data_IF_624707894059
#
_entry.id   IF_624707894059
#
_cell.length_a   1.000
_cell.length_b   1.000
_cell.length_c   1.000
_cell.angle_alpha   90.00
_cell.angle_beta   90.00
_cell.angle_gamma   90.00
#
_symmetry.space_group_name_H-M   'P 1'
#
loop_
_entity.id
_entity.type
_entity.pdbx_description
1 polymer ?
#
# COMPACT_ATOMS: atom_id res chain seq x y z
N UNK A 1 49.74 -51.41 -3.24
CA UNK A 1 48.75 -50.25 -4.04
C UNK A 1 47.31 -50.19 -2.55
N UNK A 2 47.74 -49.35 -1.95
CA UNK A 2 46.62 -48.41 -0.60
C UNK A 2 46.16 -47.57 -0.85
N UNK A 3 44.64 -48.11 -1.82
CA UNK A 3 43.09 -46.93 -1.89
C UNK A 3 42.42 -46.78 -0.31
N UNK A 4 42.65 -45.65 0.10
CA UNK A 4 42.03 -45.45 2.07
C UNK A 4 41.91 -44.15 1.45
N UNK A 5 40.68 -43.41 1.03
CA UNK A 5 39.56 -42.16 1.56
C UNK A 5 40.28 -41.01 2.39
N UNK A 6 40.21 -39.92 0.91
CA UNK A 6 40.04 -38.39 1.50
C UNK A 6 38.25 -38.41 2.11
N UNK A 7 38.45 -38.05 3.18
CA UNK A 7 37.15 -37.68 3.68
C UNK A 7 36.73 -36.28 2.78
N UNK A 8 35.88 -36.20 2.27
CA UNK A 8 35.03 -34.89 1.53
C UNK A 8 34.39 -34.42 3.04
N UNK A 9 34.42 -33.20 3.16
CA UNK A 9 33.87 -32.28 4.09
C UNK A 9 32.65 -31.86 2.99
N UNK A 10 31.53 -32.09 2.93
CA UNK A 10 30.93 -31.62 2.27
C UNK A 10 30.20 -30.13 3.27
N UNK A 11 30.52 -29.10 2.74
CA UNK A 11 30.13 -27.62 2.43
C UNK A 11 29.06 -28.03 2.64
N UNK A 12 27.47 -27.92 3.29
CA UNK A 12 26.24 -27.47 3.58
C UNK A 12 26.48 -25.81 3.19
N UNK A 13 25.56 -25.82 2.23
CA UNK A 13 25.48 -24.30 2.11
C UNK A 13 23.92 -24.27 2.10
N UNK A 14 23.94 -23.79 3.34
CA UNK A 14 22.44 -23.54 4.33
C UNK A 14 22.11 -22.08 2.90
N UNK A 15 21.57 -22.44 1.91
CA UNK A 15 20.79 -21.32 0.99
C UNK A 15 19.67 -21.05 1.62
N UNK A 16 19.91 -19.68 2.94
CA UNK A 16 18.83 -19.12 3.35
C UNK A 16 18.16 -18.17 1.84
N UNK A 17 17.31 -19.00 1.79
CA UNK A 17 15.65 -18.47 0.74
C UNK A 17 15.70 -17.09 1.17
N UNK A 18 16.03 -16.09 0.17
CA UNK A 18 15.62 -14.86 0.65
C UNK A 18 13.93 -14.94 1.13
N UNK A 19 13.74 -14.13 2.35
CA UNK A 19 12.39 -14.33 2.78
C UNK A 19 11.54 -13.46 2.14
N UNK A 20 10.37 -13.62 1.69
CA UNK A 20 9.85 -12.93 0.81
C UNK A 20 9.10 -11.80 1.93
N UNK A 21 9.35 -10.26 1.60
CA UNK A 21 8.69 -9.49 1.96
C UNK A 21 7.26 -9.56 2.82
N UNK A 22 7.41 -9.38 3.99
CA UNK A 22 5.91 -9.38 4.33
C UNK A 22 5.51 -8.10 4.85
N UNK A 23 4.01 -7.73 4.98
CA UNK A 23 2.97 -6.47 5.52
C UNK A 23 3.36 -6.41 6.99
N UNK A 24 3.84 -5.27 6.70
CA UNK A 24 3.95 -4.60 8.31
C UNK A 24 2.90 -4.92 9.40
N UNK A 25 2.55 -4.95 10.46
CA UNK A 25 1.27 -5.09 11.32
C UNK A 25 0.61 -3.72 11.39
N UNK A 26 1.32 -2.81 11.25
CA UNK A 26 0.73 -1.42 11.64
C UNK A 26 -0.09 -1.45 10.13
N UNK A 27 -0.56 -1.93 9.10
CA UNK A 27 -0.62 -1.79 8.23
C UNK A 27 -2.19 -2.16 7.78
N UNK A 28 -2.39 -3.33 8.77
CA UNK A 28 -3.78 -4.27 9.04
C UNK A 28 -4.90 -3.43 9.46
N UNK A 29 -5.94 -3.94 8.87
CA UNK A 29 -7.27 -3.27 9.60
C UNK A 29 -7.76 -2.04 8.72
N UNK A 30 -9.01 -1.07 9.38
CA UNK A 30 -9.39 -0.28 8.52
C UNK A 30 -8.97 0.58 8.67
N UNK A 31 -9.38 1.79 6.99
CA UNK A 31 -8.73 2.50 6.89
C UNK A 31 -9.82 3.92 6.39
N UNK A 32 -10.18 4.74 6.96
CA UNK A 32 -11.12 5.84 6.53
C UNK A 32 -10.96 6.67 5.89
N UNK A 33 -11.15 7.00 4.09
CA UNK A 33 -10.81 8.24 3.82
C UNK A 33 -11.26 9.62 3.99
N UNK A 34 -10.38 10.61 4.32
CA UNK A 34 -10.94 12.01 4.19
C UNK A 34 -9.93 12.95 3.49
N UNK A 35 -9.67 12.58 2.81
CA UNK A 35 -8.82 13.05 1.25
C UNK A 35 -10.42 12.92 0.04
N UNK A 36 -10.36 14.18 -1.08
CA UNK A 36 -11.67 14.06 -1.44
C UNK A 36 -10.99 13.21 -2.74
N UNK A 37 -9.52 12.96 -3.07
CA UNK A 37 -9.19 11.72 -3.93
C UNK A 37 -9.83 10.43 -3.52
N UNK A 38 -10.29 10.07 -2.39
CA UNK A 38 -10.50 8.52 -1.91
C UNK A 38 -11.82 8.69 -1.24
N UNK A 39 -12.70 9.60 -1.37
CA UNK A 39 -14.10 9.28 -0.32
C UNK A 39 -14.96 8.48 -1.53
N UNK A 40 -14.68 8.80 -2.65
CA UNK A 40 -15.60 7.93 -3.53
C UNK A 40 -15.18 6.20 -3.58
N UNK A 41 -13.58 6.21 -3.35
CA UNK A 41 -13.44 4.63 -2.90
C UNK A 41 -13.60 4.00 -1.50
N UNK A 42 -14.20 4.89 -0.89
CA UNK A 42 -15.00 4.27 0.55
C UNK A 42 -13.84 3.82 0.96
N UNK A 43 -13.91 3.11 2.54
CA UNK A 43 -12.96 2.13 3.60
C UNK A 43 -12.04 1.81 2.77
N UNK A 44 -10.86 1.56 3.30
CA UNK A 44 -9.63 0.73 2.52
C UNK A 44 -9.62 -0.24 4.12
N UNK A 45 -9.92 -1.32 3.69
CA UNK A 45 -9.74 -2.82 4.82
C UNK A 45 -8.47 -3.71 4.06
N UNK A 46 -7.46 -3.46 4.76
CA UNK A 46 -6.45 -4.80 4.64
C UNK A 46 -6.38 -5.48 5.11
N UNK A 47 -6.46 -6.93 5.10
CA UNK A 47 -6.05 -8.24 5.51
C UNK A 47 -4.55 -8.65 5.42
N UNK A 48 -4.16 -10.19 5.63
CA UNK A 48 -3.41 -10.33 6.06
C UNK A 48 -1.97 -10.35 4.57
N UNK A 49 -3.13 -10.85 3.64
CA UNK A 49 -2.74 -10.75 2.26
C UNK A 49 -3.83 -10.14 0.52
N UNK A 50 -4.86 -9.66 1.52
CA UNK A 50 -5.72 -8.66 0.66
C UNK A 50 -6.38 -7.58 0.82
N UNK A 51 -6.78 -7.05 -0.32
CA UNK A 51 -6.83 -5.56 0.22
C UNK A 51 -8.35 -5.36 0.19
N UNK A 52 -9.48 -4.86 0.20
CA UNK A 52 -10.79 -4.43 -0.25
C UNK A 52 -10.93 -2.31 -0.08
N UNK A 53 -11.79 -1.71 -1.13
CA UNK A 53 -12.52 -0.81 -0.98
C UNK A 53 -13.36 -0.70 -2.26
N UNK A 54 -14.02 -0.01 -2.64
CA UNK A 54 -15.30 0.77 -3.03
C UNK A 54 -14.44 -0.03 -4.92
N UNK A 55 -14.70 -0.64 -5.65
CA UNK A 55 -14.20 -1.19 -7.36
C UNK A 55 -12.97 -2.02 -6.88
N UNK A 56 -12.58 -2.39 -6.07
CA UNK A 56 -11.58 -3.56 -5.41
C UNK A 56 -12.35 -4.65 -4.44
N UNK A 57 -12.66 -5.58 -4.91
CA UNK A 57 -12.63 -6.24 -3.43
C UNK A 57 -11.88 -7.98 -3.38
N UNK A 58 -11.87 -7.87 -2.42
CA UNK A 58 -10.59 -9.01 -1.75
C UNK A 58 -9.89 -9.22 -3.01
N UNK A 59 -9.05 -8.17 -2.93
CA UNK A 59 -7.48 -8.45 -4.49
C UNK A 59 -6.72 -8.93 -3.23
N UNK A 60 -5.97 -10.01 -4.17
CA UNK A 60 -4.82 -10.66 -3.45
C UNK A 60 -4.01 -9.83 -3.80
N UNK A 61 -2.79 -9.67 -2.51
CA UNK A 61 -1.44 -8.59 -3.10
C UNK A 61 -0.13 -9.44 -2.73
N UNK A 62 1.16 -8.87 -3.25
CA UNK A 62 2.32 -9.39 -2.86
C UNK A 62 3.10 -7.85 -2.33
N UNK A 63 3.70 -8.40 -1.65
CA UNK A 63 4.55 -7.11 -1.09
C UNK A 63 5.91 -6.97 -2.15
N UNK A 64 6.10 -6.16 -2.44
CA UNK A 64 7.13 -6.05 -3.50
C UNK A 64 8.21 -5.16 -2.57
N UNK A 65 8.10 -4.36 -1.65
CA UNK A 65 9.05 -3.73 -0.54
C UNK A 65 8.36 -3.20 0.53
N UNK A 66 8.74 -3.37 1.65
CA UNK A 66 8.63 -2.92 2.97
C UNK A 66 9.72 -2.24 3.95
N UNK A 67 9.41 -1.19 3.86
CA UNK A 67 11.16 -0.41 4.37
C UNK A 67 10.16 0.71 5.66
N UNK A 68 10.77 0.69 6.49
CA UNK A 68 10.55 1.55 7.73
C UNK A 68 8.67 1.93 7.58
N UNK A 69 8.51 3.03 7.60
CA UNK A 69 6.47 3.61 7.23
C UNK A 69 6.34 3.32 5.79
N UNK A 70 7.26 2.74 4.69
CA UNK A 70 6.77 2.50 3.37
C UNK A 70 6.86 1.54 3.31
N UNK A 71 5.64 0.97 2.13
CA UNK A 71 5.17 -0.70 1.74
C UNK A 71 4.51 -0.49 0.31
N UNK A 72 5.06 -1.17 -0.29
CA UNK A 72 4.87 -1.30 -1.92
C UNK A 72 3.96 -2.97 -2.31
N UNK A 73 2.69 -2.63 -2.42
CA UNK A 73 2.15 -3.81 -2.74
C UNK A 73 2.05 -3.25 -4.24
N UNK A 74 2.17 -5.48 -5.18
CA UNK A 74 1.09 -5.32 -6.10
C UNK A 74 0.05 -6.30 -6.16
N UNK A 75 -1.14 -5.97 -6.78
CA UNK A 75 -2.06 -6.06 -6.69
C UNK A 75 -2.51 -7.44 -7.80
N UNK A 76 -2.49 -8.67 -7.15
CA UNK A 76 -2.57 -9.56 -8.19
C UNK A 76 -3.30 -9.28 -9.59
N UNK A 77 -3.33 -9.66 -10.79
CA UNK A 77 -2.94 -9.37 -12.29
C UNK A 77 -5.11 -9.65 -12.56
N UNK A 78 -5.47 -10.33 -11.93
CA UNK A 78 -7.04 -11.10 -11.72
C UNK A 78 -7.78 -10.14 -11.19
N UNK A 79 -7.17 -9.68 -10.29
CA UNK A 79 -7.86 -8.39 -9.10
C UNK A 79 -8.30 -6.92 -10.20
N UNK A 80 -9.52 -7.07 -10.59
CA UNK A 80 -10.04 -6.14 -11.18
C UNK A 80 -10.72 -4.83 -10.80
N UNK A 81 -9.25 -4.20 -10.22
CA UNK A 81 -9.40 -3.25 -9.44
C UNK A 81 -8.92 -1.79 -10.26
N UNK A 82 -10.18 -1.01 -9.77
CA UNK A 82 -10.04 0.19 -11.14
C UNK A 82 -10.24 1.68 -9.97
N UNK A 83 -9.92 2.81 -10.51
CA UNK A 83 -10.17 3.87 -9.90
C UNK A 83 -11.93 4.45 -10.20
N UNK A 84 -12.50 4.89 -9.70
CA UNK A 84 -13.47 5.51 -9.73
C UNK A 84 -14.02 6.84 -11.20
N UNK A 85 -12.58 6.94 -11.81
CA UNK A 85 -12.45 8.03 -13.16
C UNK A 85 -13.18 7.42 -14.43
N UNK A 86 -13.18 8.24 -15.17
CA UNK A 86 -13.38 8.26 -15.98
C UNK A 86 -12.88 8.37 -17.42
N UNK A 87 -12.10 7.79 -18.22
CA UNK A 87 -12.23 6.06 -18.69
C UNK A 87 -11.87 5.82 -17.04
N UNK A 88 -12.37 4.36 -16.48
CA UNK A 88 -11.52 3.47 -14.88
C UNK A 88 -10.28 3.42 -15.28
N UNK A 89 -9.12 4.08 -14.56
CA UNK A 89 -8.19 3.75 -14.67
C UNK A 89 -7.84 2.34 -13.50
N UNK A 90 -6.90 1.08 -14.42
CA UNK A 90 -6.84 0.43 -13.34
C UNK A 90 -5.45 0.39 -12.71
N UNK A 91 -5.70 -0.20 -11.55
CA UNK A 91 -4.89 -0.48 -9.98
C UNK A 91 -4.24 -1.54 -10.54
N UNK A 92 -2.74 -1.28 -10.08
CA UNK A 92 -1.54 -2.41 -10.60
C UNK A 92 -0.61 -1.93 -9.28
N UNK A 93 -0.01 -1.19 -9.06
CA UNK A 93 0.42 -0.90 -7.83
C UNK A 93 0.15 0.15 -6.62
N UNK A 94 0.39 -0.43 -5.33
CA UNK A 94 0.00 0.45 -4.34
C UNK A 94 0.63 0.82 -3.35
N UNK A 95 1.49 1.99 -3.75
CA UNK A 95 2.24 2.53 -2.50
C UNK A 95 1.92 3.41 -1.16
N UNK A 96 1.97 2.74 -0.10
CA UNK A 96 1.29 3.19 1.00
C UNK A 96 2.55 3.79 2.51
N UNK A 97 2.54 4.93 2.67
CA UNK A 97 3.48 5.30 3.62
C UNK A 97 2.20 5.94 5.12
N UNK A 98 2.81 5.53 6.13
CA UNK A 98 2.43 5.89 7.31
C UNK A 98 3.09 7.05 7.96
N UNK A 99 2.03 7.80 8.00
CA UNK A 99 2.97 9.03 8.70
C UNK A 99 3.38 8.84 9.51
N UNK A 100 4.11 10.10 9.97
CA UNK A 100 4.71 10.54 11.49
C UNK A 100 4.02 10.26 12.72
N UNK A 101 2.49 11.01 12.26
CA UNK A 101 1.62 10.47 13.52
C UNK A 101 1.07 9.02 14.09
N UNK A 102 1.40 8.37 12.99
CA UNK A 102 1.06 7.25 12.63
C UNK A 102 -0.95 6.72 13.34
N UNK A 103 -1.13 7.75 12.49
CA UNK A 103 -2.83 7.53 12.09
C UNK A 103 -3.35 7.91 10.94
N UNK A 104 -2.19 8.79 10.28
CA UNK A 104 -2.53 8.80 8.19
C UNK A 104 -2.16 7.42 7.83
N UNK A 105 -2.61 7.22 6.87
CA UNK A 105 -1.70 6.23 5.83
C UNK A 105 -2.15 6.93 4.42
N UNK A 106 -0.67 7.72 3.80
CA UNK A 106 -0.61 7.82 2.27
C UNK A 106 -0.85 6.63 1.90
N UNK A 107 -1.63 6.80 0.23
CA UNK A 107 -1.88 6.45 -0.47
C UNK A 107 -1.56 6.79 -1.98
N UNK A 108 -0.69 5.98 -2.43
CA UNK A 108 -0.78 6.78 -4.03
C UNK A 108 -0.72 5.17 -4.68
N UNK A 109 -1.92 5.23 -5.99
CA UNK A 109 -1.99 4.24 -6.54
C UNK A 109 -1.60 4.81 -8.20
N UNK A 110 -0.48 3.48 -8.59
CA UNK A 110 -0.43 3.33 -10.20
C UNK A 110 -0.85 2.46 -11.04
N UNK A 111 -0.99 3.31 -11.98
CA UNK A 111 -1.53 2.24 -13.26
C UNK A 111 -0.52 0.66 -13.70
N UNK A 112 0.66 0.69 -13.56
CA UNK A 112 1.59 -0.04 -13.74
C UNK A 112 3.14 -0.17 -13.01
N UNK A 113 3.68 -1.42 -13.01
CA UNK A 113 5.03 -0.91 -12.43
C UNK A 113 6.28 0.21 -13.11
N UNK A 114 5.60 0.45 -14.64
CA UNK A 114 6.44 1.54 -14.92
C UNK A 114 6.21 2.76 -14.80
N UNK A 115 4.67 3.00 -14.55
CA UNK A 115 4.81 4.36 -13.43
C UNK A 115 4.79 4.42 -12.28
N UNK A 116 4.99 3.39 -12.07
CA UNK A 116 5.66 3.16 -10.39
C UNK A 116 7.37 3.82 -10.41
N UNK A 117 8.12 2.98 -11.41
CA UNK A 117 9.75 3.45 -11.85
C UNK A 117 9.39 4.83 -12.03
N UNK A 118 8.51 5.35 -12.48
CA UNK A 118 8.81 7.12 -13.04
C UNK A 118 8.43 8.04 -12.03
N UNK A 119 7.50 7.40 -10.68
CA UNK A 119 6.88 8.54 -9.57
C UNK A 119 5.90 8.93 -9.99
N UNK A 120 5.08 8.35 -11.21
CA UNK A 120 3.61 9.02 -11.53
C UNK A 120 2.25 8.44 -10.93
N UNK A 121 1.78 8.52 -9.75
CA UNK A 121 0.72 8.09 -9.36
C UNK A 121 -0.46 8.78 -10.60
N UNK A 122 -1.22 7.52 -10.78
CA UNK A 122 -3.01 8.05 -11.26
C UNK A 122 -3.82 8.91 -9.79
N UNK A 123 -3.35 8.17 -9.05
CA UNK A 123 -4.31 9.37 -7.89
C UNK A 123 -3.49 9.31 -6.26
N UNK A 124 -3.29 9.76 -5.99
CA UNK A 124 -2.87 9.99 -4.07
C UNK A 124 -3.79 10.93 -3.62
N UNK A 125 -3.84 10.19 -2.50
CA UNK A 125 -4.45 10.84 -1.32
C UNK A 125 -4.50 10.45 -0.05
N UNK A 126 -5.19 10.04 1.27
CA UNK A 126 -4.91 9.68 2.41
C UNK A 126 -6.49 9.59 3.40
N UNK A 127 -6.06 8.34 3.71
CA UNK A 127 -7.09 7.76 5.28
C UNK A 127 -6.28 7.64 6.26
N UNK A 128 -7.66 8.03 7.23
CA UNK A 128 -6.70 7.83 8.78
C UNK A 128 -7.28 6.51 9.71
N UNK A 129 -6.92 6.45 10.95
CA UNK A 129 -7.41 5.28 11.77
C UNK A 129 -8.61 6.00 12.12
N UNK A 130 -9.95 5.26 12.65
CA UNK A 130 -11.24 5.97 13.17
C UNK A 130 -10.86 5.87 14.97
N UNK A 131 -9.88 5.62 15.41
CA UNK A 131 -9.43 5.57 17.05
C UNK A 131 -8.20 6.49 16.87
N UNK A 132 -7.78 7.58 16.24
CA UNK A 132 -6.54 8.12 16.25
C UNK A 132 -7.20 9.90 16.67
N UNK A 133 -6.91 10.60 17.91
CA UNK A 133 -7.33 11.46 17.69
C UNK A 133 -6.91 12.40 16.36
N UNK A 134 -8.39 12.89 15.56
CA UNK A 134 -8.47 13.73 14.93
C UNK A 134 -7.81 15.17 14.89
N UNK A 135 -6.36 14.93 13.78
CA UNK A 135 -5.86 16.35 13.52
C UNK A 135 -6.56 17.52 13.89
N UNK A 136 -5.94 18.63 14.14
CA UNK A 136 -6.83 19.78 13.97
C UNK A 136 -7.62 20.40 13.32
N UNK A 137 -9.18 20.01 13.41
CA UNK A 137 -10.20 19.99 12.28
C UNK A 137 -10.31 21.51 11.54
N UNK A 138 -9.04 22.31 11.97
CA UNK A 138 -9.55 23.76 11.55
C UNK A 138 -8.66 24.56 10.23
N UNK A 139 -8.82 23.73 9.24
CA UNK A 139 -8.08 24.46 7.64
C UNK A 139 -8.59 24.14 7.04
N UNK A 140 -9.74 23.13 6.58
CA UNK A 140 -10.72 23.31 5.56
C UNK A 140 -11.58 23.96 5.32
N UNK A 141 -12.25 24.71 6.27
CA UNK A 141 -13.26 25.42 6.47
C UNK A 141 -13.43 27.21 5.87
N UNK A 142 -12.19 27.66 6.24
CA UNK A 142 -11.52 29.41 6.26
C UNK A 142 -11.50 29.67 5.06
N UNK A 143 -11.58 29.17 3.98
CA UNK A 143 -11.94 29.91 2.60
C UNK A 143 -13.51 30.20 2.19
N UNK A 144 -14.42 30.27 3.25
CA UNK A 144 -15.83 30.43 1.95
C UNK A 144 -16.40 31.43 3.84
N UNK A 145 -16.38 33.06 3.48
CA UNK A 145 -17.04 34.20 3.86
C UNK A 145 -15.80 35.61 3.54
N UNK A 146 -16.50 36.50 3.00
CA UNK A 146 -17.61 36.97 2.75
C UNK A 146 -17.41 38.66 1.67
N UNK A 147 -17.70 38.67 0.78
CA UNK A 147 -17.55 40.03 0.17
C UNK A 147 -18.26 41.14 0.55
N UNK A 148 -18.18 41.85 1.32
CA UNK A 148 -19.18 43.03 1.67
C UNK A 148 -19.50 44.06 0.68
N UNK A 149 -20.59 43.93 -0.12
CA UNK A 149 -20.90 45.45 -1.02
C UNK A 149 -20.72 46.54 -1.03
#
# INVERSE_FOLDING_TARGET
>A
MLTGMHPLIALALFSAAPTAPTAPAWLAGDWEPYSNAFIGLRMLTVGKDTLSWKGCANAHFDVVTSTGNIVVLRLAKDAMCTLSDAPPTRMDTVRLTLRENRCDLGVEIFASPAAMAKNAPSATGLYGRAKCPSGPVDQAAASFSTTPR
#
